data_IF_459879005195
#
_entry.id   IF_459879005195
#
_cell.length_a   1.000
_cell.length_b   1.000
_cell.length_c   1.000
_cell.angle_alpha   90.00
_cell.angle_beta   90.00
_cell.angle_gamma   90.00
#
_symmetry.space_group_name_H-M   'P 1'
#
loop_
_entity.id
_entity.type
_entity.pdbx_description
1 polymer ?
#
# COMPACT_ATOMS: atom_id res chain seq x y z
N UNK A 1 19.77 -52.23 -10.38
CA UNK A 1 19.11 -50.83 -9.53
C UNK A 1 18.01 -50.48 -10.67
N UNK A 2 17.03 -50.54 -11.09
CA UNK A 2 15.84 -49.80 -11.74
C UNK A 2 15.94 -48.63 -12.06
N UNK A 3 15.91 -47.33 -12.86
CA UNK A 3 15.72 -46.55 -13.32
C UNK A 3 14.65 -46.27 -13.82
N UNK A 4 13.52 -45.29 -13.30
CA UNK A 4 12.45 -44.57 -13.31
C UNK A 4 12.82 -42.87 -14.18
N UNK A 5 12.28 -43.20 -15.79
CA UNK A 5 12.43 -41.82 -15.75
C UNK A 5 10.93 -41.36 -15.62
N UNK A 6 10.88 -40.34 -15.47
CA UNK A 6 9.10 -39.22 -14.58
C UNK A 6 9.81 -37.94 -15.93
N UNK A 7 8.88 -37.62 -16.92
CA UNK A 7 8.79 -36.27 -17.58
C UNK A 7 8.29 -35.43 -16.85
N UNK A 8 8.29 -33.98 -16.03
CA UNK A 8 7.45 -33.38 -15.68
C UNK A 8 7.53 -32.05 -16.26
N UNK A 9 6.33 -31.51 -16.45
CA UNK A 9 5.56 -30.56 -17.18
C UNK A 9 5.77 -29.33 -16.50
N UNK A 10 6.42 -27.97 -16.90
CA UNK A 10 6.68 -27.09 -16.09
C UNK A 10 5.39 -25.70 -17.06
N UNK A 11 4.51 -25.56 -16.73
CA UNK A 11 3.70 -24.20 -17.45
C UNK A 11 4.71 -23.16 -16.55
N UNK A 12 5.03 -22.18 -17.15
CA UNK A 12 5.30 -20.72 -16.95
C UNK A 12 4.42 -19.78 -17.23
N UNK A 13 3.78 -18.87 -16.64
CA UNK A 13 3.47 -18.08 -16.80
C UNK A 13 4.06 -16.63 -16.59
N UNK A 14 3.94 -15.39 -17.78
CA UNK A 14 4.83 -14.68 -17.62
C UNK A 14 4.44 -13.24 -18.14
N UNK A 15 4.39 -12.24 -17.57
CA UNK A 15 3.71 -10.96 -17.77
C UNK A 15 3.43 -10.51 -19.01
N UNK A 16 2.81 -9.89 -19.91
CA UNK A 16 3.02 -9.50 -21.21
C UNK A 16 3.48 -7.97 -21.56
N UNK A 17 3.39 -7.40 -19.99
CA UNK A 17 4.43 -6.01 -19.71
C UNK A 17 5.63 -5.92 -19.55
N UNK A 18 6.04 -6.82 -18.21
CA UNK A 18 7.25 -6.81 -17.87
C UNK A 18 7.86 -8.53 -18.05
N UNK A 19 8.56 -8.39 -19.05
CA UNK A 19 8.89 -9.76 -19.43
C UNK A 19 9.20 -10.94 -18.37
N UNK A 20 10.37 -10.20 -17.81
CA UNK A 20 11.31 -10.74 -16.73
C UNK A 20 10.15 -11.09 -15.59
N UNK A 21 9.12 -10.48 -15.18
CA UNK A 21 8.21 -11.39 -14.13
C UNK A 21 7.44 -12.55 -14.94
N UNK A 22 7.98 -13.27 -14.10
CA UNK A 22 7.31 -15.25 -14.55
C UNK A 22 7.41 -15.97 -13.35
N UNK A 23 6.34 -17.19 -13.42
CA UNK A 23 6.46 -17.81 -12.10
C UNK A 23 5.81 -18.86 -12.94
N UNK A 24 5.98 -19.95 -11.92
CA UNK A 24 5.25 -21.18 -12.52
C UNK A 24 4.00 -21.69 -11.30
N UNK A 25 3.78 -20.93 -10.72
CA UNK A 25 3.34 -20.88 -9.64
C UNK A 25 1.25 -20.58 -10.15
N UNK A 26 0.49 -20.91 -10.03
CA UNK A 26 -1.06 -20.88 -10.59
C UNK A 26 -1.46 -19.58 -9.12
N UNK A 27 -0.67 -19.94 -8.00
CA UNK A 27 -1.24 -18.12 -7.43
C UNK A 27 -0.76 -16.88 -7.79
N UNK A 28 0.33 -17.30 -8.34
CA UNK A 28 0.96 -15.74 -8.81
C UNK A 28 0.72 -16.07 -10.28
N UNK A 29 0.39 -16.70 -10.98
CA UNK A 29 -0.20 -16.68 -12.36
C UNK A 29 -1.24 -15.99 -12.41
N UNK A 30 -2.07 -15.82 -11.12
CA UNK A 30 -3.27 -15.19 -11.01
C UNK A 30 -3.04 -13.22 -11.10
N UNK A 31 -2.13 -13.31 -10.09
CA UNK A 31 -1.19 -12.13 -9.78
C UNK A 31 -0.66 -11.05 -10.98
N UNK A 32 0.14 -12.17 -11.95
CA UNK A 32 0.74 -11.61 -13.19
C UNK A 32 -0.67 -11.24 -13.84
N UNK A 33 -1.68 -12.28 -14.44
CA UNK A 33 -2.48 -11.66 -14.91
C UNK A 33 -3.45 -10.25 -14.38
N UNK A 34 -3.77 -10.34 -12.93
CA UNK A 34 -4.46 -8.91 -12.73
C UNK A 34 -3.52 -7.81 -13.17
N UNK A 35 -2.18 -7.95 -13.12
CA UNK A 35 -1.82 -7.04 -13.18
C UNK A 35 -1.04 -6.29 -14.28
N UNK A 36 -1.43 -7.12 -15.56
CA UNK A 36 -1.44 -7.06 -16.53
C UNK A 36 -2.54 -6.26 -17.34
N UNK A 37 -3.55 -6.87 -16.42
CA UNK A 37 -4.93 -6.04 -16.83
C UNK A 37 -5.07 -4.98 -16.69
N UNK A 38 -4.58 -4.05 -15.20
CA UNK A 38 -4.04 -3.05 -14.58
C UNK A 38 -2.19 -2.60 -14.78
N UNK A 39 -2.10 -1.86 -16.20
CA UNK A 39 -0.81 -2.03 -15.91
C UNK A 39 -0.30 -0.66 -14.92
N UNK A 40 -0.75 0.05 -14.98
CA UNK A 40 -0.89 0.99 -13.39
C UNK A 40 0.24 0.23 -11.90
N UNK A 41 -0.20 -1.01 -12.01
CA UNK A 41 0.09 -1.65 -10.80
C UNK A 41 1.52 -1.97 -10.77
N UNK A 42 2.30 -2.03 -12.32
CA UNK A 42 3.40 -2.29 -12.56
C UNK A 42 4.69 -0.91 -12.28
N UNK A 43 3.82 0.00 -12.67
CA UNK A 43 4.03 1.43 -12.67
C UNK A 43 4.16 1.67 -10.76
N UNK A 44 3.67 1.26 -10.51
CA UNK A 44 3.22 1.90 -8.82
C UNK A 44 4.36 0.98 -8.22
N UNK A 45 4.61 -0.32 -8.14
CA UNK A 45 5.47 -1.43 -7.25
C UNK A 45 6.62 -1.44 -7.56
N UNK A 46 6.87 -1.02 -9.07
CA UNK A 46 8.38 -0.60 -9.58
C UNK A 46 9.31 0.87 -9.15
N UNK A 47 8.32 1.59 -9.42
CA UNK A 47 8.64 2.97 -8.91
C UNK A 47 8.68 3.33 -7.58
N UNK A 48 8.98 4.47 -7.58
CA UNK A 48 9.38 5.04 -6.27
C UNK A 48 8.32 6.37 -5.67
N UNK A 49 7.02 6.37 -6.55
CA UNK A 49 6.16 7.92 -6.63
C UNK A 49 4.94 7.33 -5.62
N UNK A 50 4.92 6.32 -5.30
CA UNK A 50 4.26 6.08 -3.90
C UNK A 50 4.85 5.74 -3.41
N UNK A 51 4.60 6.22 -2.06
CA UNK A 51 4.96 6.48 -0.63
C UNK A 51 4.45 4.61 -0.20
N UNK A 52 3.21 4.57 -0.21
CA UNK A 52 2.44 3.29 0.08
C UNK A 52 2.66 1.96 -0.39
N UNK A 53 3.02 2.13 -1.42
CA UNK A 53 3.28 0.93 -2.41
C UNK A 53 4.33 0.73 -3.53
N UNK A 54 5.13 2.01 -3.61
CA UNK A 54 6.13 1.78 -4.37
C UNK A 54 7.19 0.58 -4.14
N UNK A 55 8.74 1.20 -4.54
CA UNK A 55 10.27 0.75 -4.12
C UNK A 55 10.47 1.72 -3.12
N UNK A 56 10.40 0.79 -1.64
CA UNK A 56 11.26 1.22 -0.52
C UNK A 56 9.86 1.01 0.53
N UNK A 57 8.80 1.17 -0.19
CA UNK A 57 7.50 1.55 0.88
C UNK A 57 7.75 0.10 2.35
N UNK A 58 7.36 0.92 3.48
CA UNK A 58 7.67 0.22 4.80
C UNK A 58 6.91 -1.15 4.76
N UNK A 59 5.74 -1.47 3.97
CA UNK A 59 4.75 -2.34 4.06
C UNK A 59 5.09 -3.32 3.53
N UNK A 60 6.01 -3.75 2.73
CA UNK A 60 6.84 -4.74 2.49
C UNK A 60 8.01 -4.93 3.31
N UNK A 61 8.01 -6.39 3.55
CA UNK A 61 8.93 -7.14 4.31
C UNK A 61 10.40 -7.16 3.97
N UNK A 62 11.49 -7.18 4.19
CA UNK A 62 12.82 -7.86 4.10
C UNK A 62 13.48 -7.27 2.61
N UNK A 63 13.31 -8.71 1.72
CA UNK A 63 14.44 -8.78 0.53
C UNK A 63 13.07 -7.84 -0.58
N UNK A 64 11.63 -7.71 -0.09
CA UNK A 64 10.54 -7.24 -1.18
C UNK A 64 10.56 -6.10 -1.17
N UNK A 65 11.18 -5.05 -0.27
CA UNK A 65 11.08 -3.84 -0.39
C UNK A 65 12.18 -3.21 -0.95
N UNK A 66 13.26 -3.25 -1.05
CA UNK A 66 14.19 -2.39 -2.22
C UNK A 66 14.57 -3.45 -3.39
N UNK A 67 14.45 -4.80 -3.59
CA UNK A 67 15.21 -5.79 -4.68
C UNK A 67 13.93 -5.34 -5.86
N UNK A 68 14.78 -5.32 -6.84
CA UNK A 68 13.95 -4.86 -8.19
C UNK A 68 14.10 -6.85 -9.21
N UNK A 69 14.31 -7.15 -8.35
CA UNK A 69 14.43 -9.25 -9.17
C UNK A 69 12.79 -9.23 -9.32
N UNK A 70 12.54 -10.14 -10.03
CA UNK A 70 11.50 -10.37 -10.68
C UNK A 70 10.00 -10.66 -9.37
N UNK A 71 10.92 -11.69 -9.00
CA UNK A 71 9.98 -12.22 -7.84
C UNK A 71 9.63 -11.18 -6.06
N UNK A 72 10.89 -10.48 -6.27
CA UNK A 72 9.93 -9.08 -5.57
C UNK A 72 8.97 -8.38 -5.75
N UNK A 73 9.20 -7.83 -7.29
CA UNK A 73 8.00 -7.67 -8.03
C UNK A 73 6.38 -7.61 -7.88
N UNK A 74 6.76 -8.83 -8.67
CA UNK A 74 5.94 -9.91 -8.27
C UNK A 74 4.92 -9.94 -6.68
N UNK A 75 5.78 -10.20 -5.84
CA UNK A 75 5.45 -10.09 -3.93
C UNK A 75 4.83 -8.27 -3.94
N UNK A 76 5.33 -7.98 -4.39
CA UNK A 76 4.53 -6.76 -4.40
C UNK A 76 3.58 -6.36 -5.21
N UNK A 77 3.29 -6.89 -6.00
CA UNK A 77 1.95 -6.57 -6.91
C UNK A 77 0.85 -7.67 -6.28
N UNK A 78 1.61 -8.58 -6.04
CA UNK A 78 0.82 -9.90 -5.10
C UNK A 78 -0.11 -9.20 -3.80
N UNK A 79 0.96 -8.24 -2.86
CA UNK A 79 0.49 -7.88 -1.66
C UNK A 79 -0.24 -6.60 -2.27
N UNK A 80 -0.79 -5.19 -3.48
CA UNK A 80 -1.46 -4.60 -3.87
C UNK A 80 -2.94 -5.11 -4.14
N UNK A 81 -2.66 -6.68 -4.62
CA UNK A 81 -3.82 -7.40 -5.16
C UNK A 81 -4.45 -7.88 -4.26
N UNK A 82 -4.37 -8.64 -2.94
CA UNK A 82 -4.50 -9.06 -1.71
C UNK A 82 -5.35 -7.39 -1.36
N UNK A 83 -5.04 -6.40 -0.66
CA UNK A 83 -5.58 -4.98 -0.36
C UNK A 83 -6.92 -4.58 -1.56
N UNK A 84 -7.07 -5.30 -2.59
CA UNK A 84 -7.80 -4.92 -3.34
C UNK A 84 -9.21 -5.92 -3.47
N UNK A 85 -8.62 -6.90 -3.68
CA UNK A 85 -9.61 -8.03 -4.20
C UNK A 85 -10.06 -9.08 -3.13
N UNK A 86 -9.01 -9.06 -2.09
CA UNK A 86 -9.38 -10.04 -1.10
C UNK A 86 -8.82 -9.72 -0.05
N UNK A 87 -9.69 -8.96 0.67
CA UNK A 87 -9.60 -8.18 2.15
C UNK A 87 -9.07 -9.78 2.89
N UNK A 88 -8.14 -10.26 3.22
CA UNK A 88 -7.79 -11.48 4.01
C UNK A 88 -8.54 -11.16 5.70
N UNK A 89 -8.23 -12.18 6.41
CA UNK A 89 -8.98 -11.89 7.96
C UNK A 89 -8.54 -10.50 8.77
N UNK A 90 -7.36 -10.13 8.12
CA UNK A 90 -6.86 -8.81 8.86
C UNK A 90 -7.28 -7.53 8.21
N UNK A 91 -7.63 -7.31 7.19
CA UNK A 91 -8.23 -6.23 6.82
C UNK A 91 -9.77 -6.34 6.28
N UNK A 92 -10.44 -5.73 7.02
CA UNK A 92 -11.80 -5.26 6.89
C UNK A 92 -12.39 -3.94 4.99
N UNK A 93 -12.95 -4.44 4.58
CA UNK A 93 -13.47 -3.35 3.65
C UNK A 93 -13.01 -1.76 3.85
N UNK A 94 -13.53 -1.63 4.88
CA UNK A 94 -13.00 -0.16 5.47
C UNK A 94 -12.09 -0.24 6.47
N UNK A 95 -10.85 -1.05 6.26
CA UNK A 95 -9.88 -0.67 6.47
C UNK A 95 -8.55 0.10 5.92
N UNK A 96 -7.99 1.19 6.53
CA UNK A 96 -7.06 1.72 5.79
C UNK A 96 -5.89 1.57 5.09
N UNK A 97 -5.89 0.28 5.33
CA UNK A 97 -4.93 -0.31 4.02
C UNK A 97 -5.74 -0.44 2.74
N UNK A 98 -7.00 -1.66 2.69
CA UNK A 98 -7.61 -1.44 1.32
C UNK A 98 -7.83 -0.13 0.96
N UNK A 99 -7.95 0.77 1.99
CA UNK A 99 -8.81 2.20 1.67
C UNK A 99 -7.48 2.90 1.16
N UNK A 100 -6.60 2.92 1.43
CA UNK A 100 -5.43 3.62 0.67
C UNK A 100 -4.28 2.69 -0.84
N UNK A 101 -4.45 1.72 -0.86
CA UNK A 101 -4.92 0.57 -2.13
C UNK A 101 -5.67 0.78 -3.26
N UNK A 102 -6.84 1.37 -3.12
CA UNK A 102 -8.04 1.91 -3.46
C UNK A 102 -7.25 3.28 -4.06
N UNK A 103 -6.73 4.34 -3.23
CA UNK A 103 -7.01 5.49 -3.37
C UNK A 103 -5.65 5.26 -4.74
N UNK A 104 -4.66 4.67 -4.13
CA UNK A 104 -3.19 4.53 -4.79
C UNK A 104 -3.74 4.55 -6.39
N UNK A 105 -4.37 3.32 -6.48
CA UNK A 105 -4.24 2.72 -7.86
C UNK A 105 -5.81 4.10 -9.15
N UNK A 106 -6.46 4.40 -8.40
CA UNK A 106 -7.33 5.16 -9.04
C UNK A 106 -6.93 6.35 -9.04
N UNK A 107 -5.63 7.05 -8.42
CA UNK A 107 -5.04 8.79 -8.60
C UNK A 107 -3.79 8.36 -9.10
N UNK A 108 -3.04 7.35 -8.93
CA UNK A 108 -1.83 7.06 -9.54
C UNK A 108 -1.30 7.89 -10.54
N UNK A 109 -1.76 8.11 -11.99
CA UNK A 109 -1.72 9.10 -12.74
C UNK A 109 -2.31 10.40 -13.03
N UNK A 110 -2.97 10.82 -11.43
CA UNK A 110 -3.15 12.00 -11.25
C UNK A 110 -1.67 13.25 -11.44
N UNK A 111 -1.82 14.54 -11.79
CA UNK A 111 -1.26 15.31 -11.54
C UNK A 111 -0.39 15.69 -10.49
N UNK A 112 0.55 15.86 -9.80
CA UNK A 112 1.39 15.81 -8.79
C UNK A 112 1.15 14.66 -7.79
N UNK A 113 0.34 14.03 -8.19
CA UNK A 113 0.34 12.55 -7.08
C UNK A 113 1.77 12.07 -6.48
N UNK A 114 1.91 11.77 -5.11
CA UNK A 114 3.24 11.70 -4.56
C UNK A 114 2.37 10.64 -3.00
N UNK A 115 3.56 10.58 -2.33
CA UNK A 115 2.86 10.10 -1.33
C UNK A 115 4.01 10.91 0.44
N UNK A 116 3.59 10.68 1.82
CA UNK A 116 4.07 11.37 2.43
C UNK A 116 4.04 9.93 3.73
N UNK A 117 5.22 10.52 4.71
CA UNK A 117 5.24 9.72 5.83
C UNK A 117 4.12 10.50 6.97
N UNK A 118 2.81 10.39 6.97
CA UNK A 118 2.20 10.80 7.80
C UNK A 118 2.30 10.63 9.55
N UNK A 119 2.27 11.16 10.01
CA UNK A 119 2.54 11.42 11.92
C UNK A 119 1.53 11.93 12.61
N UNK A 120 1.07 11.44 13.56
CA UNK A 120 0.61 11.75 15.15
C UNK A 120 1.42 12.14 16.10
N UNK A 121 1.32 13.29 16.54
CA UNK A 121 2.29 13.25 17.47
C UNK A 121 1.38 13.95 18.60
N UNK A 122 1.70 13.26 20.01
CA UNK A 122 1.01 14.01 21.18
C UNK A 122 1.79 14.77 21.60
N UNK A 123 1.96 16.08 23.06
CA UNK A 123 2.60 16.85 23.58
C UNK A 123 3.86 16.19 23.64
N UNK A 124 4.13 15.54 23.69
CA UNK A 124 5.64 14.58 23.79
C UNK A 124 6.18 13.80 23.20
N UNK A 125 5.42 13.16 22.30
CA UNK A 125 6.38 11.88 21.42
C UNK A 125 5.00 11.61 20.29
N UNK A 126 6.07 11.16 18.97
CA UNK A 126 5.59 10.42 17.57
C UNK A 126 4.70 9.67 18.67
N UNK A 127 3.31 9.24 17.47
CA UNK A 127 2.60 8.79 18.19
C UNK A 127 2.15 7.25 16.67
N UNK A 128 1.22 7.60 16.53
CA UNK A 128 0.95 6.38 15.23
C UNK A 128 1.52 6.95 14.20
N UNK A 129 1.56 6.28 12.90
CA UNK A 129 2.28 6.90 11.53
C UNK A 129 1.42 5.61 10.67
N UNK A 130 1.69 6.31 9.23
CA UNK A 130 1.50 5.84 8.02
C UNK A 130 1.93 6.52 6.66
N UNK A 131 2.76 5.61 6.26
CA UNK A 131 2.81 6.35 4.23
C UNK A 131 1.14 6.43 3.46
N UNK A 132 0.90 7.18 3.01
CA UNK A 132 -0.23 7.79 2.31
C UNK A 132 0.32 8.24 0.86
N UNK A 133 -0.35 8.46 0.31
CA UNK A 133 -0.36 8.68 -1.09
C UNK A 133 -1.39 9.88 -1.35
N UNK A 134 -1.14 10.85 -1.97
CA UNK A 134 -2.02 11.99 -2.34
C UNK A 134 -1.68 12.80 -3.52
N UNK A 135 -2.72 13.55 -3.64
CA UNK A 135 -2.60 14.41 -4.97
C UNK A 135 -2.55 16.24 -3.92
N UNK A 136 -2.26 17.01 -4.82
CA UNK A 136 -2.77 18.72 -4.01
C UNK A 136 -4.06 18.83 -3.84
N UNK A 137 -4.99 18.07 -4.83
CA UNK A 137 -6.05 18.09 -4.25
C UNK A 137 -6.53 17.55 -3.54
N UNK A 138 -6.01 16.24 -3.24
CA UNK A 138 -7.02 14.65 -2.19
C UNK A 138 -6.05 15.17 -0.78
N UNK A 139 -5.18 16.23 -1.07
CA UNK A 139 -4.39 16.19 0.46
C UNK A 139 -5.11 16.02 1.97
N UNK A 140 -6.40 16.99 1.87
CA UNK A 140 -7.08 17.43 2.77
C UNK A 140 -7.93 16.27 3.14
N UNK A 141 -8.54 15.80 2.46
CA UNK A 141 -9.21 14.62 2.07
C UNK A 141 -8.57 13.34 2.95
N UNK A 142 -7.20 13.33 2.64
CA UNK A 142 -6.13 12.02 2.47
C UNK A 142 -5.51 12.22 4.27
N UNK A 143 -5.73 13.87 4.49
CA UNK A 143 -5.80 13.86 5.77
C UNK A 143 -6.68 13.88 6.99
N UNK A 144 -7.68 14.08 6.65
CA UNK A 144 -8.58 13.63 7.30
C UNK A 144 -8.65 12.28 7.80
N UNK A 145 -8.97 11.71 6.58
CA UNK A 145 -8.72 10.13 7.00
C UNK A 145 -7.72 9.38 7.80
N UNK A 146 -6.53 10.40 7.43
CA UNK A 146 -5.64 10.04 8.34
C UNK A 146 -5.90 10.39 9.99
N UNK A 147 -6.68 11.59 10.07
CA UNK A 147 -7.09 11.56 11.48
C UNK A 147 -7.97 10.57 12.10
N UNK A 148 -8.90 10.03 10.95
CA UNK A 148 -10.23 9.08 12.27
C UNK A 148 -9.42 8.20 11.82
N UNK A 149 -8.57 7.36 11.54
CA UNK A 149 -8.47 6.05 11.82
C UNK A 149 -6.52 6.11 12.96
N UNK A 150 -6.02 7.18 12.92
CA UNK A 150 -5.08 7.41 13.96
C UNK A 150 -5.44 6.88 15.42
N UNK A 151 -4.63 6.44 16.36
CA UNK A 151 -4.60 5.96 17.31
C UNK A 151 -5.82 7.44 18.55
N UNK A 152 -7.28 6.43 18.73
CA UNK A 152 -8.44 7.21 19.54
C UNK A 152 -7.24 7.64 20.74
N UNK A 153 -6.77 6.65 21.87
CA UNK A 153 -5.97 6.58 22.99
C UNK A 153 -5.06 7.84 23.32
N UNK A 154 -4.53 8.44 22.24
CA UNK A 154 -3.90 9.61 22.29
C UNK A 154 -4.18 10.94 21.86
N UNK A 155 -4.69 11.75 22.71
CA UNK A 155 -4.53 13.72 22.69
C UNK A 155 -3.58 13.78 21.18
N UNK A 156 -4.07 14.20 20.07
CA UNK A 156 -3.34 14.39 19.15
C UNK A 156 -3.29 16.10 19.30
N UNK A 157 -2.30 16.32 19.15
CA UNK A 157 -1.80 18.15 19.17
C UNK A 157 -1.05 18.63 17.84
N UNK A 158 -0.86 17.20 16.98
CA UNK A 158 -0.54 17.75 15.59
C UNK A 158 -0.24 16.58 14.78
N UNK A 159 -0.41 17.17 13.54
CA UNK A 159 -0.02 15.90 12.15
C UNK A 159 1.19 16.64 11.96
N UNK A 160 2.50 15.71 11.24
CA UNK A 160 3.26 16.14 10.19
C UNK A 160 3.27 15.04 9.48
N UNK A 161 3.67 15.31 8.06
CA UNK A 161 4.19 14.84 6.64
C UNK A 161 5.04 14.76 6.34
N UNK A 162 5.95 14.34 6.36
CA UNK A 162 7.94 13.99 6.13
C UNK A 162 8.19 15.40 6.74
N UNK A 163 7.81 15.10 8.33
CA UNK A 163 8.52 15.74 8.73
C UNK A 163 8.40 17.25 9.47
N UNK A 164 7.32 17.54 8.60
CA UNK A 164 6.69 19.25 8.20
C UNK A 164 5.30 19.14 8.73
N UNK A 165 4.71 20.05 10.28
CA UNK A 165 3.88 19.88 10.46
C UNK A 165 2.81 20.35 9.58
N UNK A 166 1.43 20.40 9.16
CA UNK A 166 0.34 20.27 8.57
C UNK A 166 -0.56 20.59 9.24
N UNK A 167 -0.96 19.98 10.17
CA UNK A 167 -2.02 20.65 11.08
C UNK A 167 -2.00 20.54 12.93
N UNK A 168 -1.94 22.16 13.47
CA UNK A 168 -2.09 21.69 15.21
C UNK A 168 -3.57 21.74 15.43
N UNK A 169 -3.92 21.02 16.67
CA UNK A 169 -5.40 21.34 17.40
C UNK A 169 -4.67 21.93 18.51
N UNK A 170 -5.61 23.26 18.77
CA UNK A 170 -5.31 24.23 19.70
C UNK A 170 -5.52 23.75 21.07
N UNK A 171 -6.43 22.73 21.17
CA UNK A 171 -7.10 22.36 22.84
C UNK A 171 -6.58 20.76 23.21
N UNK A 172 -5.43 20.41 22.28
CA UNK A 172 -4.82 19.17 22.47
C UNK A 172 -5.79 17.85 22.23
N UNK A 173 -6.95 17.98 22.03
CA UNK A 173 -8.11 17.25 21.99
C UNK A 173 -8.69 16.84 21.05
N UNK A 174 -8.65 16.46 19.79
CA UNK A 174 -9.50 15.92 19.53
C UNK A 174 -10.39 14.56 20.13
N UNK A 175 -11.32 15.20 21.27
CA UNK A 175 -12.51 14.31 22.01
C UNK A 175 -13.66 13.90 20.71
N UNK A 176 -13.17 12.80 20.41
CA UNK A 176 -14.17 11.72 19.92
C UNK A 176 -15.48 12.45 18.68
N UNK A 177 -15.14 11.92 17.53
CA UNK A 177 -16.20 12.04 16.78
C UNK A 177 -17.05 10.55 17.49
N UNK A 178 -18.06 11.08 18.23
CA UNK A 178 -19.26 10.16 18.23
C UNK A 178 -19.37 9.13 16.95
N UNK A 179 -19.30 8.08 17.20
CA UNK A 179 -19.97 7.42 15.90
C UNK A 179 -21.19 7.55 16.44
N UNK A 180 -22.68 7.98 15.55
CA UNK A 180 -23.68 8.00 14.63
C UNK A 180 -23.67 6.63 14.48
N UNK A 181 -23.60 5.08 14.98
CA UNK A 181 -23.74 4.23 14.81
C UNK A 181 -25.09 3.88 13.48
N UNK A 182 -24.81 3.34 12.34
CA UNK A 182 -25.95 3.20 11.70
C UNK A 182 -25.25 1.90 10.69
#
# INVERSE_FOLDING_TARGET
MKTIEQVVTHRVHQSEILADVRSTEPSLARVIAWADDHPTVWRIVTGHRSKAFGLGSCVYIGWAQRSMAPEAILERARHLMELMEEPGHWSHVNSIFTWRAKFTIDHYQDKGFTGGFFQQHDANYPRSCLTLDYTPETFEEVLEKFCQWMDRYYDTVRVTVDKRTVRVFQDGRMSQCQLLDA
#
